data_IF_002250835750
#
_entry.id   IF_002250835750
#
_cell.length_a   1.000
_cell.length_b   1.000
_cell.length_c   1.000
_cell.angle_alpha   90.00
_cell.angle_beta   90.00
_cell.angle_gamma   90.00
#
_symmetry.space_group_name_H-M   'P 1'
#
loop_
_entity.id
_entity.type
_entity.pdbx_description
1 polymer ?
#
# COMPACT_ATOMS: atom_id res chain seq x y z
N UNK A 1 -35.36 12.40 -53.61
CA UNK A 1 -34.46 11.03 -53.21
C UNK A 1 -33.26 12.13 -52.82
N UNK A 2 -32.57 12.88 -53.14
CA UNK A 2 -31.48 13.81 -52.59
C UNK A 2 -31.62 13.67 -50.82
N UNK A 3 -32.53 14.34 -50.89
CA UNK A 3 -33.16 14.83 -48.93
C UNK A 3 -33.07 13.41 -47.87
N UNK A 4 -33.46 12.24 -48.43
CA UNK A 4 -33.32 11.44 -47.91
C UNK A 4 -32.05 10.69 -47.54
N UNK A 5 -30.88 10.95 -48.40
CA UNK A 5 -29.82 10.41 -48.41
C UNK A 5 -29.16 10.93 -47.64
N UNK A 6 -29.17 13.11 -47.27
CA UNK A 6 -28.05 13.83 -46.81
C UNK A 6 -29.19 13.62 -44.91
N UNK A 7 -30.21 12.89 -44.88
CA UNK A 7 -30.56 12.54 -43.59
C UNK A 7 -30.25 11.69 -43.07
N UNK A 8 -29.81 10.05 -43.85
CA UNK A 8 -28.96 9.39 -43.28
C UNK A 8 -27.87 9.52 -42.95
N UNK A 9 -26.98 10.00 -44.26
CA UNK A 9 -25.90 10.39 -43.78
C UNK A 9 -25.22 11.14 -42.36
N UNK A 10 -26.23 12.55 -42.21
CA UNK A 10 -26.30 13.00 -40.73
C UNK A 10 -26.63 12.48 -39.85
N UNK A 11 -27.27 11.33 -39.81
CA UNK A 11 -27.56 10.62 -38.50
C UNK A 11 -26.45 9.65 -38.51
N UNK A 12 -25.88 9.34 -39.47
CA UNK A 12 -24.69 8.45 -39.19
C UNK A 12 -23.42 8.67 -38.72
N UNK A 13 -23.30 9.90 -39.30
CA UNK A 13 -22.19 11.01 -38.73
C UNK A 13 -22.10 11.58 -37.42
N UNK A 14 -23.47 11.84 -36.62
CA UNK A 14 -24.21 11.98 -35.32
C UNK A 14 -23.63 10.73 -34.50
N UNK A 15 -24.39 9.64 -35.25
CA UNK A 15 -23.69 8.43 -34.27
C UNK A 15 -22.30 8.00 -34.52
N UNK A 16 -21.86 8.42 -34.98
CA UNK A 16 -20.01 8.13 -35.24
C UNK A 16 -19.61 9.56 -33.84
N UNK A 17 -19.99 10.35 -33.64
CA UNK A 17 -19.54 11.55 -32.93
C UNK A 17 -20.09 10.58 -31.55
N UNK A 18 -21.17 10.11 -31.14
CA UNK A 18 -21.27 9.62 -30.02
C UNK A 18 -20.66 8.68 -29.00
N UNK A 19 -20.15 7.53 -30.21
CA UNK A 19 -19.45 6.50 -30.27
C UNK A 19 -17.76 6.98 -29.54
N UNK A 20 -17.18 8.18 -29.97
CA UNK A 20 -16.15 8.85 -29.27
C UNK A 20 -15.95 8.78 -28.13
N UNK A 21 -16.91 9.11 -27.41
CA UNK A 21 -16.74 8.95 -25.63
C UNK A 21 -16.50 7.92 -24.91
N UNK A 22 -16.09 6.75 -25.78
CA UNK A 22 -15.35 5.65 -24.36
C UNK A 22 -14.10 5.91 -24.12
N UNK A 23 -13.29 6.69 -24.45
CA UNK A 23 -11.89 7.29 -23.79
C UNK A 23 -12.36 7.60 -22.75
N UNK A 24 -13.06 8.09 -21.97
CA UNK A 24 -13.19 8.79 -20.90
C UNK A 24 -13.61 7.73 -19.82
N UNK A 25 -14.41 6.58 -20.09
CA UNK A 25 -14.47 5.54 -18.96
C UNK A 25 -13.46 4.22 -19.21
N UNK A 26 -11.89 4.49 -19.60
CA UNK A 26 -11.25 3.34 -19.64
C UNK A 26 -10.95 3.37 -17.94
N UNK A 27 -10.35 1.85 -17.85
CA UNK A 27 -10.71 1.40 -16.37
C UNK A 27 -9.16 1.42 -15.79
N UNK A 28 -8.16 2.13 -16.74
CA UNK A 28 -6.79 2.74 -16.56
C UNK A 28 -7.07 4.09 -16.11
N UNK A 29 -7.80 4.61 -16.54
CA UNK A 29 -7.85 6.55 -16.14
C UNK A 29 -8.77 6.15 -15.17
N UNK A 30 -9.78 5.51 -14.60
CA UNK A 30 -10.27 5.68 -13.55
C UNK A 30 -9.53 5.24 -12.30
N UNK A 31 -8.68 4.43 -12.64
CA UNK A 31 -7.50 3.54 -11.24
C UNK A 31 -6.87 5.14 -11.28
N UNK A 32 -6.26 5.96 -12.36
CA UNK A 32 -5.36 7.17 -11.99
C UNK A 32 -6.01 8.60 -11.53
N UNK A 33 -7.27 8.53 -12.12
CA UNK A 33 -8.15 9.51 -10.85
C UNK A 33 -8.44 9.24 -9.64
N UNK A 34 -8.86 8.13 -9.00
CA UNK A 34 -8.60 7.52 -7.74
C UNK A 34 -7.50 7.66 -7.26
N UNK A 35 -6.50 7.04 -7.22
CA UNK A 35 -5.05 7.43 -7.06
C UNK A 35 -4.64 8.71 -6.71
N UNK A 36 -5.05 9.86 -7.86
CA UNK A 36 -4.72 10.90 -7.69
C UNK A 36 -5.61 11.70 -6.52
N UNK A 37 -6.86 11.11 -6.26
CA UNK A 37 -7.57 11.32 -5.30
C UNK A 37 -7.75 10.66 -3.59
N UNK A 38 -6.49 9.90 -3.51
CA UNK A 38 -6.45 9.47 -2.65
C UNK A 38 -4.88 9.57 -2.32
N UNK A 39 -3.97 10.79 -3.44
CA UNK A 39 -2.35 11.23 -3.51
C UNK A 39 -3.02 12.39 -2.62
N UNK A 40 -3.86 13.24 -2.93
CA UNK A 40 -4.32 14.57 -2.27
C UNK A 40 -5.27 14.33 -0.90
N UNK A 41 -5.17 13.02 -0.52
CA UNK A 41 -6.04 12.55 0.88
C UNK A 41 -4.89 12.71 1.53
N UNK A 42 -3.96 12.42 0.89
CA UNK A 42 -2.60 11.94 2.28
C UNK A 42 -2.42 9.99 2.30
N UNK A 43 -3.87 9.87 1.44
CA UNK A 43 -3.20 8.33 1.23
C UNK A 43 -2.74 7.60 0.42
N UNK A 44 -1.52 7.85 0.20
CA UNK A 44 -0.27 7.45 -0.19
C UNK A 44 -0.27 6.03 -1.14
N UNK A 45 -0.10 5.03 0.03
CA UNK A 45 -0.31 3.66 -0.09
C UNK A 45 -1.60 2.91 -1.52
N UNK A 46 -2.95 3.69 -1.05
CA UNK A 46 -3.54 3.47 -1.82
C UNK A 46 -3.34 4.17 -3.33
N UNK A 47 -3.04 5.54 -3.47
CA UNK A 47 -2.52 6.27 -4.52
C UNK A 47 -1.42 5.13 -5.46
N UNK A 48 -0.82 4.50 -4.55
CA UNK A 48 0.56 3.52 -5.24
C UNK A 48 -0.36 2.31 -6.23
N UNK A 49 -1.24 1.50 -4.97
CA UNK A 49 -1.94 0.75 -5.60
C UNK A 49 -2.36 0.85 -6.84
N UNK A 50 -3.46 1.82 -7.03
CA UNK A 50 -4.35 2.33 -8.07
C UNK A 50 -3.63 2.77 -9.26
N UNK A 51 -2.40 3.61 -8.86
CA UNK A 51 -1.51 3.93 -10.33
C UNK A 51 -0.73 2.41 -10.52
N UNK A 52 -0.15 1.58 -9.95
CA UNK A 52 0.43 0.25 -10.09
C UNK A 52 -0.65 -0.40 -10.77
N UNK A 53 -2.01 -0.79 -10.54
CA UNK A 53 -2.92 -1.67 -11.34
C UNK A 53 -2.99 -0.38 -12.55
N UNK A 54 -2.85 0.58 -12.47
CA UNK A 54 -3.67 1.46 -13.68
C UNK A 54 -2.40 1.11 -15.05
N UNK A 55 -0.80 0.89 -14.37
CA UNK A 55 0.06 0.67 -15.21
C UNK A 55 0.28 0.12 -15.83
N UNK A 56 -0.55 -1.56 -15.22
CA UNK A 56 0.06 -3.16 -15.31
C UNK A 56 -1.28 -3.07 -16.78
N UNK A 57 -2.22 -1.67 -16.71
CA UNK A 57 -3.23 -2.04 -17.58
C UNK A 57 -2.65 -1.85 -18.90
N UNK A 58 -2.09 -0.46 -18.34
CA UNK A 58 -1.79 0.54 -19.60
C UNK A 58 -0.43 1.29 -19.20
N UNK A 59 0.96 0.67 -19.16
CA UNK A 59 2.48 0.86 -18.67
C UNK A 59 2.65 2.12 -19.32
N UNK A 60 2.25 2.84 -20.83
CA UNK A 60 3.10 3.80 -21.89
C UNK A 60 1.82 5.31 -20.88
N UNK A 61 0.87 4.64 -20.23
CA UNK A 61 0.12 6.10 -19.61
C UNK A 61 0.67 7.04 -18.79
N UNK A 62 0.99 7.88 -19.23
CA UNK A 62 1.79 8.82 -18.57
C UNK A 62 1.64 9.80 -17.60
N UNK A 63 -0.03 10.32 -17.06
CA UNK A 63 -0.72 10.45 -16.37
C UNK A 63 -0.39 9.79 -14.98
N UNK A 64 -0.15 8.60 -15.13
CA UNK A 64 -0.07 7.20 -13.91
C UNK A 64 1.26 6.89 -13.84
N UNK A 65 2.42 7.04 -14.82
CA UNK A 65 3.57 7.34 -14.86
C UNK A 65 4.41 8.62 -14.09
N UNK A 66 3.96 9.71 -14.23
CA UNK A 66 4.14 10.71 -13.19
C UNK A 66 3.38 10.56 -11.42
N UNK A 67 2.57 10.16 -11.82
CA UNK A 67 1.77 10.24 -10.51
C UNK A 67 2.59 9.04 -9.44
N UNK A 68 2.88 8.15 -10.60
CA UNK A 68 3.44 6.84 -9.46
C UNK A 68 4.73 7.26 -8.17
N UNK A 69 5.68 8.35 -9.35
CA UNK A 69 6.60 8.78 -8.50
C UNK A 69 6.36 9.50 -8.01
N UNK A 70 5.77 10.40 -7.81
CA UNK A 70 5.31 10.85 -6.52
C UNK A 70 4.58 10.78 -5.38
N UNK A 71 3.43 9.52 -5.69
CA UNK A 71 2.88 9.01 -4.58
C UNK A 71 3.68 7.66 -3.87
N UNK A 72 4.62 7.35 -4.76
CA UNK A 72 5.68 6.15 -4.05
C UNK A 72 6.40 6.95 -3.22
N UNK A 73 7.10 8.32 -3.72
CA UNK A 73 8.24 8.76 -2.89
C UNK A 73 7.18 9.31 -1.53
N UNK A 74 6.09 9.64 -1.81
CA UNK A 74 5.20 9.87 -0.17
C UNK A 74 5.27 8.78 0.39
N UNK A 75 4.62 7.80 -0.28
CA UNK A 75 4.48 6.51 0.78
C UNK A 75 5.46 6.32 1.30
N UNK A 76 6.43 6.32 0.82
CA UNK A 76 7.71 5.60 1.41
C UNK A 76 8.41 6.38 3.02
N UNK A 77 8.34 8.23 2.28
CA UNK A 77 8.88 8.90 3.73
C UNK A 77 7.89 9.22 4.45
N UNK A 78 6.67 8.77 4.68
CA UNK A 78 5.84 8.88 5.53
C UNK A 78 5.56 7.02 6.24
N UNK A 79 5.40 6.39 6.20
CA UNK A 79 6.19 5.33 6.43
C UNK A 79 7.85 5.36 7.31
N UNK A 80 8.70 6.18 6.66
CA UNK A 80 10.05 5.62 7.19
C UNK A 80 10.23 7.20 8.61
N UNK A 81 9.29 8.31 7.72
CA UNK A 81 8.88 8.77 9.25
C UNK A 81 8.44 8.50 10.16
N UNK A 82 7.14 7.97 10.13
CA UNK A 82 6.63 7.19 11.44
C UNK A 82 7.72 6.10 12.17
N UNK A 83 7.88 5.22 11.22
CA UNK A 83 9.47 4.35 12.04
C UNK A 83 10.28 4.99 12.55
N UNK A 84 10.50 6.03 12.19
CA UNK A 84 11.50 6.96 13.01
C UNK A 84 10.89 7.39 14.44
N UNK A 85 9.75 8.22 13.94
CA UNK A 85 8.90 8.55 15.29
C UNK A 85 8.85 7.55 16.45
N UNK A 86 8.63 6.22 15.91
CA UNK A 86 8.08 5.38 16.98
C UNK A 86 9.34 4.74 17.65
N UNK A 87 10.81 4.56 16.53
CA UNK A 87 12.02 4.36 17.62
C UNK A 87 11.86 4.92 18.79
N UNK A 88 11.95 6.33 18.33
CA UNK A 88 12.07 7.37 19.81
C UNK A 88 11.61 7.35 20.92
N UNK A 89 10.12 6.71 20.65
CA UNK A 89 8.75 6.81 21.56
C UNK A 89 9.51 5.75 22.72
N UNK A 90 8.81 5.90 24.00
CA UNK A 90 8.78 5.40 24.86
C UNK A 90 7.59 4.17 25.10
N UNK A 91 7.09 4.35 24.46
CA UNK A 91 5.37 3.01 24.15
C UNK A 91 6.46 1.42 24.31
N UNK A 92 5.42 0.78 25.12
CA UNK A 92 6.34 -0.77 25.11
C UNK A 92 6.39 -1.41 24.44
N UNK A 93 5.21 -1.38 23.65
CA UNK A 93 5.03 -2.18 22.26
C UNK A 93 5.25 -1.47 21.25
N UNK A 94 5.82 -0.42 20.74
CA UNK A 94 6.49 0.47 19.86
C UNK A 94 6.92 -0.62 18.54
N UNK A 95 7.68 -1.60 18.68
CA UNK A 95 8.06 -2.64 18.03
C UNK A 95 6.66 -3.22 17.01
N UNK A 96 5.61 -3.49 17.62
CA UNK A 96 4.46 -3.86 17.21
C UNK A 96 3.93 -2.94 15.48
N UNK A 97 4.20 -1.37 15.88
CA UNK A 97 3.80 -0.43 14.47
C UNK A 97 4.94 -0.77 13.90
N UNK A 98 6.34 -0.94 14.59
CA UNK A 98 7.51 -0.60 14.01
C UNK A 98 7.16 -1.59 12.69
N UNK A 99 6.42 -3.14 12.95
CA UNK A 99 6.72 -3.83 12.25
C UNK A 99 5.68 -3.97 10.94
N UNK A 100 4.33 -3.41 11.18
CA UNK A 100 2.89 -3.00 10.53
C UNK A 100 3.74 -1.68 9.38
N UNK A 101 4.71 -0.97 9.95
CA UNK A 101 5.07 0.10 9.04
C UNK A 101 6.48 -0.43 7.74
N UNK A 102 6.69 -1.33 8.51
CA UNK A 102 7.95 -2.01 7.39
C UNK A 102 6.97 -3.41 6.49
N UNK A 103 6.14 -3.66 7.21
CA UNK A 103 5.30 -4.82 6.39
C UNK A 103 4.68 -3.60 4.99
N UNK A 104 4.55 -2.83 5.32
CA UNK A 104 3.75 -1.60 4.33
C UNK A 104 4.62 -1.17 3.31
N UNK A 105 5.93 -1.13 3.61
CA UNK A 105 6.65 -0.22 2.90
C UNK A 105 7.43 -1.66 1.82
N UNK A 106 7.56 -3.10 2.42
CA UNK A 106 7.36 -4.52 1.39
C UNK A 106 6.56 -4.53 0.27
N UNK A 107 5.07 -4.60 1.19
CA UNK A 107 3.98 -4.11 0.02
C UNK A 107 3.85 -3.53 -0.86
N UNK A 108 4.06 -2.15 -0.59
CA UNK A 108 4.40 -1.07 -1.83
C UNK A 108 5.71 -1.77 -2.66
N UNK A 109 6.96 -1.80 -2.30
CA UNK A 109 7.71 -2.28 -2.85
C UNK A 109 7.52 -3.66 -3.73
N UNK A 110 7.07 -4.80 -3.76
CA UNK A 110 6.37 -5.60 -3.93
C UNK A 110 5.74 -5.31 -5.35
N UNK A 111 4.51 -4.28 -5.30
CA UNK A 111 3.65 -3.60 -6.31
C UNK A 111 4.50 -2.93 -6.81
N UNK A 112 5.49 -2.12 -6.84
CA UNK A 112 6.34 -1.60 -7.66
C UNK A 112 7.05 -2.59 -8.69
N UNK A 113 7.83 -3.51 -7.96
CA UNK A 113 8.39 -4.70 -8.30
C UNK A 113 7.54 -5.71 -9.23
N UNK A 114 6.32 -5.62 -9.33
CA UNK A 114 5.50 -6.05 -10.31
C UNK A 114 4.90 -5.63 -11.56
N UNK A 115 5.50 -4.26 -11.84
CA UNK A 115 5.45 -3.70 -12.90
C UNK A 115 6.14 -3.84 -14.12
N UNK A 116 5.24 -3.85 -15.12
CA UNK A 116 6.05 -4.17 -16.68
C UNK A 116 6.83 -2.83 -16.76
N UNK A 117 7.92 -3.05 -17.58
CA UNK A 117 9.01 -2.06 -17.71
C UNK A 117 8.06 -0.80 -18.19
N UNK A 118 8.56 0.25 -17.64
CA UNK A 118 7.65 1.66 -17.95
C UNK A 118 8.89 2.15 -19.11
N UNK A 119 8.12 2.69 -20.09
CA UNK A 119 8.80 3.73 -20.83
C UNK A 119 7.72 5.06 -21.48
N UNK A 120 8.69 6.45 -21.22
CA UNK A 120 7.82 7.66 -21.63
C UNK A 120 8.01 7.37 -22.79
N UNK A 121 6.46 7.54 -23.79
CA UNK A 121 6.40 7.69 -24.68
C UNK A 121 6.98 8.68 -25.75
N UNK A 122 7.43 9.91 -24.99
CA UNK A 122 7.61 11.25 -25.51
C UNK A 122 9.34 11.42 -25.71
N UNK A 123 9.68 10.88 -24.36
CA UNK A 123 11.28 10.81 -24.26
C UNK A 123 11.99 9.36 -25.25
N UNK A 124 11.23 8.56 -24.96
CA UNK A 124 11.83 6.95 -24.62
C UNK A 124 12.49 6.43 -23.80
N UNK A 125 12.59 7.09 -22.56
CA UNK A 125 13.18 6.96 -21.47
C UNK A 125 13.09 5.97 -20.27
N UNK A 126 13.89 4.93 -20.06
CA UNK A 126 12.71 4.50 -19.26
C UNK A 126 12.93 4.72 -17.70
N UNK A 127 11.69 4.54 -17.31
CA UNK A 127 10.97 5.31 -16.25
C UNK A 127 11.77 4.17 -14.67
N UNK A 128 12.63 4.49 -14.32
CA UNK A 128 12.94 3.25 -12.93
C UNK A 128 12.85 4.22 -11.63
N UNK A 129 11.82 3.27 -10.72
CA UNK A 129 11.61 3.20 -9.46
C UNK A 129 12.32 2.86 -8.66
N UNK A 130 13.11 2.78 -7.72
CA UNK A 130 14.45 2.22 -6.98
C UNK A 130 13.90 2.51 -5.60
N UNK A 131 13.75 0.84 -5.19
CA UNK A 131 12.99 0.56 -3.59
C UNK A 131 14.86 0.14 -2.85
N UNK A 132 13.98 -0.32 -1.38
CA UNK A 132 15.00 -0.38 -0.71
C UNK A 132 14.30 -1.63 -0.16
N UNK A 133 15.24 -2.82 0.16
CA UNK A 133 15.09 -4.23 0.37
C UNK A 133 14.81 -3.98 1.96
N UNK A 134 13.50 -3.70 2.90
CA UNK A 134 13.59 -4.12 4.12
C UNK A 134 13.25 -5.61 5.06
N UNK A 135 13.34 -6.29 3.96
CA UNK A 135 13.71 -7.93 5.10
C UNK A 135 13.72 -8.38 6.31
N UNK A 136 15.51 -7.62 5.88
CA UNK A 136 16.16 -7.83 7.43
C UNK A 136 15.96 -6.91 8.42
N UNK A 137 15.44 -5.91 8.22
CA UNK A 137 15.14 -5.04 9.45
C UNK A 137 13.49 -5.19 9.44
N UNK A 138 12.58 -5.89 8.64
CA UNK A 138 11.79 -6.39 9.20
C UNK A 138 11.90 -7.39 10.18
N UNK A 139 12.45 -8.40 10.06
CA UNK A 139 12.87 -10.02 10.98
C UNK A 139 13.70 -8.82 12.57
N UNK A 140 14.55 -8.25 12.47
CA UNK A 140 14.91 -7.48 13.32
C UNK A 140 13.94 -6.85 14.54
N UNK A 141 12.78 -6.21 13.54
CA UNK A 141 11.85 -5.71 14.33
C UNK A 141 10.34 -6.57 15.08
N UNK A 142 10.14 -7.68 14.10
CA UNK A 142 9.48 -9.32 15.11
C UNK A 142 10.06 -9.95 15.68
N UNK A 143 11.65 -9.84 15.78
CA UNK A 143 11.99 -10.38 16.94
C UNK A 143 12.17 -9.28 18.62
N UNK A 144 12.47 -8.17 17.90
CA UNK A 144 12.55 -7.29 19.18
C UNK A 144 11.04 -7.13 19.82
N UNK A 145 9.95 -7.56 19.03
CA UNK A 145 7.98 -7.16 19.36
C UNK A 145 8.00 -8.20 19.83
N UNK A 146 8.45 -9.45 19.34
CA UNK A 146 8.07 -11.35 20.36
C UNK A 146 8.89 -11.25 21.48
N UNK A 147 10.09 -11.01 21.83
CA UNK A 147 10.90 -10.66 23.21
C UNK A 147 10.04 -9.70 23.96
N UNK A 148 9.76 -8.12 23.43
CA UNK A 148 8.68 -7.67 24.51
C UNK A 148 7.23 -8.04 24.63
N UNK A 149 6.98 -8.53 24.06
CA UNK A 149 5.68 -9.67 24.26
C UNK A 149 6.16 -11.02 25.37
N UNK A 150 6.86 -11.71 25.39
CA UNK A 150 7.43 -12.32 25.85
C UNK A 150 8.00 -12.26 27.15
N UNK A 151 8.29 -11.13 27.16
CA UNK A 151 8.88 -10.42 28.58
C UNK A 151 7.49 -10.18 29.30
N UNK A 152 6.53 -9.48 28.70
CA UNK A 152 5.09 -9.14 29.25
C UNK A 152 4.55 -10.59 29.80
N UNK A 153 4.57 -11.72 28.96
CA UNK A 153 3.96 -12.66 29.44
C UNK A 153 4.71 -13.27 30.59
N UNK A 154 5.91 -13.30 30.65
CA UNK A 154 6.45 -13.69 32.07
C UNK A 154 6.13 -12.96 33.57
N UNK A 155 6.20 -11.56 32.88
CA UNK A 155 5.84 -10.71 34.14
C UNK A 155 4.37 -11.07 34.99
N UNK A 156 3.39 -11.10 33.65
CA UNK A 156 2.09 -11.14 33.79
C UNK A 156 2.16 -12.50 34.82
N UNK A 157 2.83 -13.71 34.53
CA UNK A 157 3.01 -15.34 34.90
C UNK A 157 3.00 -15.04 36.32
N UNK A 158 4.26 -13.94 36.61
CA UNK A 158 4.73 -14.30 38.10
C UNK A 158 3.95 -13.43 38.89
N UNK A 159 3.37 -12.17 38.13
CA UNK A 159 2.21 -11.75 39.28
C UNK A 159 1.03 -12.14 39.59
N UNK A 160 0.69 -13.41 38.26
CA UNK A 160 -0.78 -14.09 38.31
C UNK A 160 -0.13 -15.16 39.71
N UNK A 161 0.85 -15.68 39.95
CA UNK A 161 1.29 -16.54 40.69
C UNK A 161 1.52 -16.04 42.07
N UNK A 162 1.70 -14.77 42.43
CA UNK A 162 1.58 -14.06 43.54
C UNK A 162 0.08 -13.27 44.01
N UNK A 163 -0.87 -13.23 42.80
CA UNK A 163 -2.11 -12.72 42.97
C UNK A 163 -3.30 -13.52 42.00
N UNK A 164 -4.26 -14.21 43.07
CA UNK A 164 -4.70 -15.56 42.94
C UNK A 164 -6.37 -15.08 42.43
N UNK A 165 -6.93 -13.86 42.84
CA UNK A 165 -8.09 -13.34 42.62
C UNK A 165 -8.63 -13.53 40.69
N UNK A 166 -7.46 -12.91 40.17
CA UNK A 166 -7.70 -12.41 38.85
C UNK A 166 -7.05 -13.07 38.18
N UNK A 167 -6.47 -14.42 38.30
CA UNK A 167 -5.86 -16.23 37.70
C UNK A 167 -6.38 -16.00 35.76
N UNK A 168 -8.49 -16.46 36.07
CA UNK A 168 -8.89 -16.55 34.59
C UNK A 168 -8.35 -15.35 33.41
N UNK A 169 -8.84 -14.00 33.88
CA UNK A 169 -8.43 -12.90 32.75
C UNK A 169 -6.90 -12.81 32.55
N UNK A 170 -6.03 -12.94 33.55
CA UNK A 170 -4.34 -12.90 33.35
C UNK A 170 -4.06 -14.21 32.24
N UNK A 171 -4.45 -15.11 32.68
CA UNK A 171 -4.26 -16.20 31.84
C UNK A 171 -4.65 -16.03 30.26
N UNK A 172 -5.79 -15.69 30.16
CA UNK A 172 -6.15 -14.85 28.99
C UNK A 172 -5.42 -14.27 28.07
N UNK A 173 -4.55 -13.30 28.45
CA UNK A 173 -3.87 -12.09 28.24
C UNK A 173 -2.37 -12.92 28.00
N UNK A 174 -2.26 -13.83 28.35
CA UNK A 174 -0.85 -14.44 28.52
C UNK A 174 -1.03 -15.36 26.93
N UNK A 175 -1.94 -16.07 26.75
CA UNK A 175 -2.22 -17.05 25.84
C UNK A 175 -2.42 -15.86 24.64
N UNK A 176 -2.99 -14.60 24.71
CA UNK A 176 -2.97 -13.75 23.57
C UNK A 176 -1.75 -13.45 23.13
N UNK A 177 -0.99 -13.17 24.45
CA UNK A 177 1.10 -12.62 24.26
C UNK A 177 1.58 -13.71 22.88
N UNK A 178 1.56 -15.15 23.56
CA UNK A 178 2.40 -16.55 22.70
C UNK A 178 1.52 -16.40 21.75
N UNK A 179 0.41 -16.36 21.36
CA UNK A 179 -0.51 -16.54 19.88
C UNK A 179 0.18 -15.10 18.73
N UNK A 180 0.37 -14.11 19.67
CA UNK A 180 1.47 -13.15 18.74
C UNK A 180 2.41 -13.19 18.65
N UNK A 181 3.56 -13.64 19.31
CA UNK A 181 4.72 -14.04 19.32
C UNK A 181 5.06 -15.45 18.27
N UNK A 182 3.77 -16.15 18.26
CA UNK A 182 4.22 -17.47 17.12
C UNK A 182 3.99 -17.18 15.98
N UNK A 183 2.72 -15.80 15.47
CA UNK A 183 2.58 -15.29 15.00
C UNK A 183 3.31 -14.87 14.18
N UNK A 184 3.95 -13.93 14.69
CA UNK A 184 5.55 -12.80 14.17
C UNK A 184 6.69 -14.10 13.94
N UNK A 185 6.84 -15.12 14.54
CA UNK A 185 7.94 -16.42 13.99
C UNK A 185 7.65 -16.77 12.78
N UNK A 186 6.74 -17.44 12.56
CA UNK A 186 5.75 -17.98 11.36
C UNK A 186 5.64 -17.39 9.80
N UNK A 187 5.35 -16.17 9.95
CA UNK A 187 5.28 -15.22 8.74
C UNK A 187 6.01 -14.24 8.64
#
# INVERSE_FOLDING_TARGET
>A
MKSRITLFVTFFVILMLLTTSCAMFSKYGKLEKSARQYYQRGNYDKAVFDCTTSLRIKPDYAKAQALIQDAFKAAVNTHVSKIGELKKSSAKFKWDGIVDEYQALIRINQAIRDLPTLVDKKTKSTIKLEFVDYSSVLDEAKNNASETHYQEGLFLSKKAGVDSRNKPLKNLRVRKILFRVTKMLLY
#
